data_IF_114164471664
#
_entry.id   IF_114164471664
#
_cell.length_a   1.000
_cell.length_b   1.000
_cell.length_c   1.000
_cell.angle_alpha   90.00
_cell.angle_beta   90.00
_cell.angle_gamma   90.00
#
_symmetry.space_group_name_H-M   'P 1'
#
loop_
_entity.id
_entity.type
_entity.pdbx_description
1 polymer ?
#
# COMPACT_ATOMS: atom_id res chain seq x y z
N UNK A 1 4.09 22.18 -7.68
CA UNK A 1 3.34 22.41 -8.23
C UNK A 1 3.15 22.90 -9.51
N UNK A 2 4.07 23.48 -10.14
CA UNK A 2 4.09 23.95 -11.77
C UNK A 2 4.49 22.86 -12.97
N UNK A 3 5.84 22.45 -12.32
CA UNK A 3 6.02 20.40 -12.87
C UNK A 3 5.03 19.78 -13.16
N UNK A 4 4.63 19.58 -11.66
CA UNK A 4 3.16 18.33 -11.90
C UNK A 4 1.90 19.13 -13.01
N UNK A 5 1.87 20.70 -13.24
CA UNK A 5 0.42 20.90 -13.83
C UNK A 5 1.28 20.51 -15.31
N UNK A 6 1.85 21.25 -15.22
CA UNK A 6 3.20 21.10 -16.83
C UNK A 6 2.35 19.21 -17.26
N UNK A 7 3.27 18.32 -16.54
CA UNK A 7 3.38 16.75 -16.44
C UNK A 7 1.76 16.47 -17.18
N UNK A 8 1.02 17.05 -15.83
CA UNK A 8 -0.56 16.40 -15.99
C UNK A 8 -1.01 16.85 -17.27
N UNK A 9 -1.43 18.17 -17.57
CA UNK A 9 -1.74 18.47 -18.95
C UNK A 9 -0.79 18.17 -20.18
N UNK A 10 0.35 17.62 -20.34
CA UNK A 10 0.85 17.71 -21.59
C UNK A 10 1.09 16.14 -21.78
N UNK A 11 0.96 14.98 -20.81
CA UNK A 11 0.79 13.76 -20.91
C UNK A 11 -0.43 13.16 -20.46
N UNK A 12 -0.82 13.31 -19.57
CA UNK A 12 -2.18 12.40 -18.68
C UNK A 12 -3.01 12.85 -19.23
N UNK A 13 -3.20 14.12 -19.98
CA UNK A 13 -4.85 14.79 -20.16
C UNK A 13 -5.31 13.65 -21.16
N UNK A 14 -4.47 13.22 -22.34
CA UNK A 14 -4.89 12.61 -23.14
C UNK A 14 -5.40 11.48 -23.22
N UNK A 15 -4.29 10.78 -22.42
CA UNK A 15 -4.78 9.30 -21.92
C UNK A 15 -5.97 9.14 -20.61
N UNK A 16 -6.46 10.16 -20.29
CA UNK A 16 -7.27 9.96 -18.69
C UNK A 16 -8.20 9.12 -19.47
N UNK A 17 -9.11 9.56 -20.63
CA UNK A 17 -10.63 9.29 -21.04
C UNK A 17 -10.21 7.49 -21.71
N UNK A 18 -9.34 7.46 -22.13
CA UNK A 18 -9.01 5.79 -22.12
C UNK A 18 -8.34 4.76 -21.29
N UNK A 19 -7.91 5.36 -20.07
CA UNK A 19 -7.68 4.57 -19.38
C UNK A 19 -9.13 4.85 -18.54
N UNK A 20 -9.57 5.25 -18.35
CA UNK A 20 -11.50 5.19 -18.05
C UNK A 20 -12.07 4.37 -18.81
N UNK A 21 -12.34 4.56 -20.22
CA UNK A 21 -12.47 3.46 -20.75
C UNK A 21 -11.91 1.77 -21.12
N UNK A 22 -10.83 1.57 -20.81
CA UNK A 22 -10.34 0.45 -21.11
C UNK A 22 -10.08 -0.09 -19.60
N UNK A 23 -10.44 0.51 -18.20
CA UNK A 23 -9.83 0.17 -17.10
C UNK A 23 -8.59 -0.38 -17.17
N UNK A 24 -7.66 -0.27 -17.77
CA UNK A 24 -6.29 -0.47 -17.83
C UNK A 24 -5.56 0.31 -17.07
N UNK A 25 -4.40 -0.36 -15.92
CA UNK A 25 -3.59 0.34 -15.09
C UNK A 25 -3.09 0.97 -16.48
N UNK A 26 -2.47 2.20 -15.79
CA UNK A 26 -1.14 3.30 -16.86
C UNK A 26 -0.07 2.98 -16.37
N UNK A 27 0.10 2.18 -17.19
CA UNK A 27 2.03 1.87 -16.97
C UNK A 27 2.92 3.22 -17.05
N UNK A 28 2.39 3.48 -18.58
CA UNK A 28 2.83 5.19 -19.10
C UNK A 28 2.99 6.13 -18.23
N UNK A 29 1.69 6.15 -16.73
CA UNK A 29 1.73 7.38 -16.28
C UNK A 29 3.14 6.94 -14.87
N UNK A 30 2.63 5.58 -15.29
CA UNK A 30 3.87 5.15 -13.99
C UNK A 30 5.16 5.67 -14.01
N UNK A 31 6.00 5.37 -15.48
CA UNK A 31 7.12 5.96 -15.90
C UNK A 31 7.12 7.05 -15.75
N UNK A 32 6.50 8.05 -16.46
CA UNK A 32 6.14 9.29 -16.04
C UNK A 32 6.40 9.96 -15.08
N UNK A 33 5.61 9.21 -13.94
CA UNK A 33 5.46 10.20 -13.04
C UNK A 33 7.06 9.33 -12.06
N UNK A 34 7.48 8.78 -12.05
CA UNK A 34 9.26 8.04 -11.90
C UNK A 34 9.77 8.65 -12.33
N UNK A 35 10.04 8.89 -13.29
CA UNK A 35 10.85 10.11 -14.17
C UNK A 35 10.97 11.73 -14.00
N UNK A 36 9.81 11.98 -13.47
CA UNK A 36 9.18 13.42 -12.89
C UNK A 36 9.71 13.25 -11.26
N UNK A 37 10.13 11.96 -10.88
CA UNK A 37 9.94 12.01 -9.45
C UNK A 37 9.03 12.32 -8.23
N UNK A 38 8.13 12.38 -8.93
CA UNK A 38 6.44 12.15 -8.07
C UNK A 38 6.56 10.94 -7.34
N UNK A 39 7.06 9.87 -7.48
CA UNK A 39 7.13 8.91 -6.73
C UNK A 39 7.61 8.54 -5.59
N UNK A 40 7.18 8.55 -4.29
CA UNK A 40 8.37 8.61 -3.31
C UNK A 40 9.00 9.83 -3.02
N UNK A 41 8.12 11.03 -2.85
CA UNK A 41 8.73 12.23 -2.74
C UNK A 41 8.54 12.08 -1.33
N UNK A 42 7.73 11.64 -0.24
CA UNK A 42 7.87 11.82 0.87
C UNK A 42 9.31 10.70 1.64
N UNK A 43 9.31 10.23 1.26
CA UNK A 43 10.28 9.13 1.68
C UNK A 43 11.60 9.34 1.81
N UNK A 44 12.45 9.56 3.26
CA UNK A 44 13.36 10.31 3.66
C UNK A 44 14.50 10.13 2.43
N UNK A 45 15.11 11.17 2.50
CA UNK A 45 17.23 11.33 2.03
C UNK A 45 18.02 9.83 1.95
N UNK A 46 18.12 9.56 2.97
CA UNK A 46 18.74 8.46 3.25
C UNK A 46 18.23 6.81 2.47
N UNK A 47 16.85 6.76 2.36
CA UNK A 47 16.35 6.02 1.53
C UNK A 47 16.00 5.79 0.01
N UNK A 48 17.12 7.13 -0.26
CA UNK A 48 16.37 7.73 -1.92
C UNK A 48 15.68 8.27 -2.33
N UNK A 49 14.70 9.00 -1.34
CA UNK A 49 13.64 9.87 -1.47
C UNK A 49 13.96 11.12 -1.83
N UNK A 50 12.72 12.28 -1.43
CA UNK A 50 13.03 13.51 -1.67
C UNK A 50 12.98 14.18 0.24
N UNK A 51 12.20 13.44 0.82
CA UNK A 51 12.17 14.50 2.69
C UNK A 51 11.35 15.41 2.04
N UNK A 52 10.40 15.14 1.34
CA UNK A 52 9.07 16.09 1.01
C UNK A 52 8.25 16.02 2.39
N UNK A 53 7.30 16.66 2.42
CA UNK A 53 5.85 16.65 3.22
C UNK A 53 4.74 16.04 2.82
N UNK A 54 4.11 15.84 3.36
CA UNK A 54 2.65 15.27 2.76
C UNK A 54 2.03 16.48 2.36
N UNK A 55 2.23 17.90 2.76
CA UNK A 55 1.99 18.73 2.09
C UNK A 55 2.18 19.36 0.54
N UNK A 56 3.39 18.97 0.47
CA UNK A 56 4.39 18.78 -0.96
C UNK A 56 3.53 17.80 -1.84
N UNK A 57 3.13 16.55 -1.13
CA UNK A 57 2.73 15.85 -1.73
C UNK A 57 1.18 15.74 -2.39
N UNK A 58 0.63 16.47 -1.31
CA UNK A 58 -1.41 16.81 -1.57
C UNK A 58 -1.25 18.05 -3.00
N UNK A 59 -0.32 18.73 -3.07
CA UNK A 59 0.23 20.04 -3.76
C UNK A 59 0.51 19.23 -5.49
N UNK A 60 1.15 18.32 -5.60
CA UNK A 60 1.28 17.54 -6.28
C UNK A 60 -0.27 16.89 -6.91
N UNK A 61 -0.76 15.97 -5.48
CA UNK A 61 -2.14 14.99 -6.38
C UNK A 61 -3.17 16.07 -6.88
N UNK A 62 -3.24 17.20 -5.98
CA UNK A 62 -4.63 18.17 -7.04
C UNK A 62 -3.90 18.76 -8.27
N UNK A 63 -2.59 18.82 -8.90
CA UNK A 63 -2.48 18.79 -10.17
C UNK A 63 -2.99 17.84 -11.01
N UNK A 64 -2.66 16.34 -10.61
CA UNK A 64 -2.40 15.28 -11.07
C UNK A 64 -4.23 14.84 -11.24
N UNK A 65 -4.48 14.64 -10.04
CA UNK A 65 -6.13 14.58 -9.85
C UNK A 65 -6.84 15.36 -10.81
N UNK A 66 -6.61 16.91 -10.79
CA UNK A 66 -7.57 17.38 -12.12
C UNK A 66 -7.84 17.27 -13.08
N UNK A 67 -6.74 16.30 -13.52
CA UNK A 67 -6.71 15.82 -15.29
C UNK A 67 -7.00 13.90 -15.47
N UNK A 68 -6.54 13.60 -14.16
CA UNK A 68 -6.81 11.99 -14.20
C UNK A 68 -6.74 11.80 -12.69
N UNK A 69 -8.09 11.11 -12.21
CA UNK A 69 -8.09 10.54 -10.94
C UNK A 69 -7.45 9.25 -10.88
N UNK A 70 -6.98 8.68 -11.47
CA UNK A 70 -6.20 7.54 -11.39
C UNK A 70 -4.92 7.74 -10.67
N UNK A 71 -4.22 8.46 -12.31
CA UNK A 71 -3.06 8.65 -11.71
C UNK A 71 -2.29 9.78 -10.70
N UNK A 72 -4.30 10.80 -10.07
CA UNK A 72 -3.62 11.49 -8.78
C UNK A 72 -3.62 10.28 -7.51
N UNK A 73 -4.44 9.25 -7.70
CA UNK A 73 -4.43 8.33 -6.56
C UNK A 73 -3.13 7.03 -6.76
N UNK A 74 -2.62 7.15 -7.78
CA UNK A 74 -1.03 6.79 -7.69
C UNK A 74 -0.28 7.47 -7.44
N UNK A 75 -0.23 8.58 -7.38
CA UNK A 75 0.56 9.62 -6.50
C UNK A 75 0.34 9.60 -4.90
N UNK A 76 -0.52 9.47 -4.28
CA UNK A 76 -1.15 9.48 -3.27
C UNK A 76 -0.51 8.12 -2.76
N UNK A 77 -0.56 6.98 -3.10
CA UNK A 77 -0.34 5.69 -2.68
C UNK A 77 1.17 5.40 -2.50
N UNK A 78 2.51 5.76 -3.77
CA UNK A 78 3.16 6.00 -3.83
C UNK A 78 3.99 7.34 -2.55
N UNK A 79 3.02 8.24 -1.84
CA UNK A 79 3.76 8.94 -0.96
C UNK A 79 3.32 8.49 0.48
N UNK A 80 2.00 8.30 0.62
CA UNK A 80 1.34 8.20 1.75
C UNK A 80 0.78 6.57 1.82
N UNK A 81 -0.29 6.43 3.14
CA UNK A 81 -0.47 5.24 3.14
C UNK A 81 0.56 3.72 3.66
N UNK A 82 0.82 2.68 3.22
CA UNK A 82 1.72 1.73 3.26
C UNK A 82 3.23 2.04 3.62
N UNK A 83 3.63 3.03 2.40
CA UNK A 83 4.81 3.48 2.18
C UNK A 83 5.19 4.68 3.98
N UNK A 84 3.92 5.09 4.33
CA UNK A 84 4.64 6.03 5.39
C UNK A 84 4.52 5.47 6.92
N UNK A 85 3.78 4.09 6.73
CA UNK A 85 3.39 3.59 7.70
C UNK A 85 4.75 2.82 8.00
N UNK A 86 5.87 2.18 6.88
CA UNK A 86 6.65 1.37 7.19
C UNK A 86 8.12 2.32 7.05
N UNK A 87 7.93 3.62 6.49
CA UNK A 87 9.21 4.36 6.93
C UNK A 87 8.94 5.10 8.28
N UNK A 88 7.63 5.03 9.06
CA UNK A 88 7.93 5.59 10.52
C UNK A 88 7.96 4.15 11.37
N UNK A 89 7.81 3.43 11.15
CA UNK A 89 7.78 2.27 12.07
C UNK A 89 8.55 0.45 11.74
N UNK A 90 8.66 0.89 10.29
CA UNK A 90 9.88 -0.37 9.98
C UNK A 90 11.22 -0.24 10.58
N UNK A 91 11.81 -1.28 10.32
CA UNK A 91 13.15 -1.85 10.37
C UNK A 91 13.75 -1.13 9.03
N UNK A 92 15.43 -0.70 9.31
CA UNK A 92 16.01 -0.67 8.32
C UNK A 92 16.11 -1.50 6.86
N UNK A 93 16.13 -2.45 7.03
CA UNK A 93 15.90 -3.66 5.89
C UNK A 93 14.48 -3.26 5.09
N UNK A 94 13.16 -3.39 6.05
CA UNK A 94 12.07 -2.80 5.52
C UNK A 94 11.70 -1.73 4.91
N UNK A 95 12.29 -0.33 5.68
CA UNK A 95 12.64 0.98 5.05
C UNK A 95 13.60 0.96 3.63
N UNK A 96 14.28 0.30 3.29
CA UNK A 96 15.16 0.05 2.23
C UNK A 96 14.27 -0.57 0.77
N UNK A 97 13.75 -1.96 1.91
CA UNK A 97 12.86 -2.77 0.91
C UNK A 97 11.92 -2.03 0.16
N UNK A 98 11.11 -0.90 1.15
CA UNK A 98 9.29 -0.60 0.65
C UNK A 98 10.55 0.30 -0.15
N UNK A 99 11.07 1.39 0.67
CA UNK A 99 12.02 2.57 -0.69
C UNK A 99 12.09 1.94 -1.86
N UNK A 100 13.02 1.36 -2.15
CA UNK A 100 13.11 0.48 -3.63
C UNK A 100 12.04 0.02 -4.24
N UNK A 101 11.35 -0.33 -4.04
CA UNK A 101 9.46 -0.96 -4.74
C UNK A 101 9.24 0.47 -4.99
N UNK A 102 8.92 1.41 -4.27
CA UNK A 102 8.54 2.78 -4.27
C UNK A 102 8.70 3.93 -5.75
N UNK A 103 10.43 3.81 -5.32
CA UNK A 103 11.03 4.48 -6.51
C UNK A 103 11.61 4.03 -7.56
N UNK A 104 11.17 2.53 -7.49
CA UNK A 104 11.15 1.90 -9.11
C UNK A 104 9.62 1.49 -9.87
N UNK A 105 8.60 2.48 -9.12
CA UNK A 105 7.15 2.14 -9.65
C UNK A 105 5.78 2.03 -9.37
N UNK A 106 6.50 1.34 -8.04
CA UNK A 106 5.71 0.58 -7.09
C UNK A 106 4.70 1.43 -6.40
N UNK A 107 3.42 1.24 -6.34
CA UNK A 107 2.54 1.66 -4.90
C UNK A 107 2.11 0.92 -3.82
N UNK A 108 2.93 0.94 -2.43
CA UNK A 108 2.08 -0.25 -1.67
C UNK A 108 0.78 -0.16 -1.34
N UNK A 109 0.37 -1.42 -1.96
CA UNK A 109 -1.02 -1.67 -1.23
C UNK A 109 -1.04 -1.87 0.34
N UNK A 110 -2.11 -1.17 0.88
CA UNK A 110 -2.95 -1.27 2.13
C UNK A 110 -4.15 -2.32 2.23
N UNK A 111 -3.24 -3.66 3.19
CA UNK A 111 -5.27 -4.64 3.27
C UNK A 111 -5.40 -4.25 4.87
N UNK A 112 -6.32 -4.04 4.89
CA UNK A 112 -7.18 -3.62 6.28
C UNK A 112 -8.61 -4.28 5.81
N UNK A 113 -9.47 -3.40 5.28
CA UNK A 113 -10.81 -3.78 4.78
C UNK A 113 -11.15 -5.60 4.73
N UNK A 114 -11.83 -6.35 5.44
CA UNK A 114 -12.44 -7.71 5.06
C UNK A 114 -13.74 -7.27 4.73
N UNK A 115 -14.78 -8.27 4.01
CA UNK A 115 -15.92 -8.50 3.51
C UNK A 115 -17.07 -8.33 4.90
N UNK A 116 -16.43 -8.75 6.15
CA UNK A 116 -17.41 -8.53 7.40
C UNK A 116 -16.73 -7.61 8.05
N UNK A 117 -15.52 -6.57 7.95
CA UNK A 117 -15.20 -5.64 8.86
C UNK A 117 -14.19 -4.53 8.31
N UNK A 118 -15.57 -3.21 7.86
CA UNK A 118 -14.84 -2.24 7.34
C UNK A 118 -14.77 -0.74 7.71
N UNK A 119 -16.00 -0.55 8.40
CA UNK A 119 -15.52 0.56 9.48
C UNK A 119 -15.14 0.25 10.58
N UNK A 120 -15.70 -1.40 11.26
CA UNK A 120 -14.88 -1.32 12.16
C UNK A 120 -13.91 -2.06 12.19
N UNK A 121 -12.93 -2.08 11.46
CA UNK A 121 -11.46 -2.31 11.38
C UNK A 121 -10.92 -3.32 12.10
N UNK A 122 -11.13 -3.16 13.14
CA UNK A 122 -10.65 -3.77 14.68
C UNK A 122 -11.38 -4.96 14.68
N UNK A 123 -12.45 -5.53 14.01
CA UNK A 123 -13.28 -6.89 13.64
C UNK A 123 -12.55 -7.95 13.08
N UNK A 124 -11.56 -7.06 12.18
CA UNK A 124 -11.13 -8.20 11.36
C UNK A 124 -10.93 -9.36 11.68
N UNK A 125 -11.00 -10.30 11.47
CA UNK A 125 -10.86 -12.13 11.24
C UNK A 125 -9.40 -12.46 10.74
N UNK A 126 -9.02 -12.27 9.59
CA UNK A 126 -7.63 -12.09 9.46
C UNK A 126 -6.52 -12.38 10.65
N UNK A 127 -5.66 -13.68 10.24
CA UNK A 127 -5.30 -14.04 11.45
C UNK A 127 -3.88 -14.67 11.27
N UNK A 128 -2.89 -14.20 11.64
CA UNK A 128 -1.47 -14.54 11.79
C UNK A 128 -0.48 -15.00 12.96
N UNK A 129 -0.90 -16.27 12.51
CA UNK A 129 -0.35 -17.24 14.05
C UNK A 129 1.06 -17.61 13.87
N UNK A 130 1.74 -17.53 15.23
CA UNK A 130 2.89 -17.70 15.46
C UNK A 130 3.63 -19.15 15.37
N UNK A 131 4.55 -19.54 14.09
CA UNK A 131 4.82 -20.82 14.19
C UNK A 131 6.45 -20.87 14.01
N UNK A 132 7.20 -20.97 15.42
CA UNK A 132 9.44 -20.88 15.72
C UNK A 132 9.30 -19.38 15.50
N UNK A 133 9.93 -19.18 14.36
CA UNK A 133 9.91 -17.94 13.96
C UNK A 133 9.79 -17.50 12.47
N UNK A 134 8.46 -17.78 12.47
CA UNK A 134 7.64 -17.67 11.28
C UNK A 134 6.21 -17.13 11.47
N UNK A 135 5.34 -16.30 11.07
CA UNK A 135 4.09 -16.52 11.24
C UNK A 135 3.27 -17.01 10.11
N UNK A 136 2.27 -17.74 10.19
CA UNK A 136 1.44 -17.96 9.12
C UNK A 136 0.21 -17.69 9.01
N UNK A 137 -0.03 -16.75 8.09
CA UNK A 137 -1.54 -15.56 7.83
C UNK A 137 -2.39 -16.79 6.83
N UNK A 138 -4.08 -16.69 7.52
CA UNK A 138 -5.13 -17.13 7.21
C UNK A 138 -5.97 -16.21 6.54
N UNK A 139 -6.53 -15.78 5.81
CA UNK A 139 -7.70 -14.41 5.37
C UNK A 139 -8.07 -13.87 4.40
N UNK A 140 -8.80 -12.63 4.51
CA UNK A 140 -9.33 -12.48 2.88
C UNK A 140 -9.28 -11.08 3.27
N UNK A 141 -8.52 -10.33 2.49
CA UNK A 141 -8.65 -8.84 2.83
C UNK A 141 -10.11 -8.35 1.02
N UNK A 142 -10.55 -7.64 0.80
CA UNK A 142 -11.57 -6.96 0.30
C UNK A 142 -11.58 -5.18 0.16
N UNK A 143 -11.77 -4.43 -0.87
CA UNK A 143 -11.51 -3.49 -1.92
C UNK A 143 -10.12 -2.67 -1.64
N UNK A 144 -9.08 -3.32 -1.94
CA UNK A 144 -7.34 -3.26 -2.11
C UNK A 144 -7.16 -2.19 -2.96
N UNK A 145 -6.70 -1.53 -2.73
CA UNK A 145 -6.52 -0.61 -4.04
C UNK A 145 -5.39 -0.90 -4.51
N UNK A 146 -4.81 -1.59 -5.73
CA UNK A 146 -3.89 -1.61 -6.32
C UNK A 146 -3.75 -3.30 -6.05
N UNK A 147 -4.25 -4.02 -6.01
CA UNK A 147 -4.10 -5.25 -5.60
C UNK A 147 -4.13 -6.07 -6.74
N UNK A 148 -3.04 -7.16 -7.22
CA UNK A 148 -2.52 -7.33 -8.85
C UNK A 148 -1.68 -6.15 -9.61
N UNK A 149 -1.76 -5.09 -9.88
CA UNK A 149 -0.58 -4.06 -9.47
C UNK A 149 0.37 -4.02 -8.91
N UNK A 150 0.10 -3.75 -7.54
CA UNK A 150 0.79 -3.52 -6.38
C UNK A 150 1.98 -4.89 -5.78
N UNK A 151 3.30 -4.70 -5.67
CA UNK A 151 4.58 -5.86 -5.13
C UNK A 151 4.01 -5.69 -4.06
N UNK A 152 4.49 -4.89 -3.45
CA UNK A 152 3.97 -5.05 -2.29
C UNK A 152 2.90 -4.80 -1.30
N UNK A 153 2.93 -5.45 -0.27
CA UNK A 153 1.45 -5.33 0.51
C UNK A 153 1.88 -5.13 1.79
N UNK A 154 0.80 -4.54 2.53
CA UNK A 154 0.97 -3.95 4.11
C UNK A 154 -0.23 -4.69 4.61
N UNK A 155 -0.31 -5.79 5.26
CA UNK A 155 -1.58 -6.95 5.26
C UNK A 155 -1.45 -6.58 7.07
N UNK A 156 -2.80 -5.97 7.11
CA UNK A 156 -3.02 -5.99 9.05
C UNK A 156 -3.85 -7.32 8.99
N UNK A 157 -3.20 -7.62 10.27
CA UNK A 157 -3.33 -9.11 11.05
C UNK A 157 -3.91 -9.84 12.18
N UNK A 158 -5.03 -9.86 13.26
CA UNK A 158 -5.12 -10.41 14.61
C UNK A 158 -3.59 -11.30 14.62
N UNK A 159 -2.88 -11.24 15.52
CA UNK A 159 -1.72 -11.75 15.54
C UNK A 159 -1.88 -12.82 16.69
N UNK A 160 -1.61 -14.01 17.12
CA UNK A 160 -1.69 -15.10 17.85
C UNK A 160 -0.43 -15.29 18.34
N UNK A 161 0.19 -16.03 19.41
CA UNK A 161 1.67 -16.48 19.95
C UNK A 161 1.15 -17.91 19.75
N UNK A 162 2.76 -18.47 20.08
CA UNK A 162 2.56 -20.13 20.33
C UNK A 162 1.61 -21.01 20.76
N UNK A 163 1.14 -20.30 22.21
CA UNK A 163 0.08 -20.99 22.95
C UNK A 163 -1.00 -20.64 22.01
N UNK A 164 -1.63 -19.65 21.27
CA UNK A 164 -2.76 -19.34 20.46
C UNK A 164 -3.29 -18.18 21.51
N UNK A 165 -2.64 -17.23 22.18
CA UNK A 165 -2.90 -16.53 22.81
C UNK A 165 -3.21 -15.33 22.13
N UNK A 166 -4.37 -14.37 21.68
CA UNK A 166 -4.30 -13.06 20.81
C UNK A 166 -3.14 -11.79 21.55
N UNK A 167 -2.48 -11.30 20.62
CA UNK A 167 -1.68 -10.50 21.06
C UNK A 167 -2.14 -9.00 20.64
N UNK A 168 -2.90 -8.72 19.79
CA UNK A 168 -3.77 -7.77 19.43
C UNK A 168 -3.03 -7.87 17.85
N UNK A 169 -3.56 -6.40 17.40
CA UNK A 169 -3.20 -6.14 15.70
C UNK A 169 -2.08 -5.80 15.01
N UNK A 170 -1.67 -6.36 13.85
CA UNK A 170 0.39 -5.74 13.29
C UNK A 170 -0.33 -6.13 12.02
N UNK A 171 0.86 -5.43 11.17
CA UNK A 171 0.80 -5.18 10.14
C UNK A 171 2.08 -6.38 9.04
N UNK A 172 1.82 -7.04 8.38
CA UNK A 172 3.04 -8.01 7.62
C UNK A 172 3.29 -7.38 6.68
N UNK A 173 4.17 -7.23 5.64
CA UNK A 173 4.80 -7.32 5.07
C UNK A 173 4.95 -8.60 3.74
N UNK A 174 4.31 -8.59 2.73
CA UNK A 174 4.26 -9.39 1.80
C UNK A 174 4.39 -9.05 0.40
N UNK A 175 5.34 -9.64 -0.53
CA UNK A 175 5.39 -9.45 -1.93
C UNK A 175 5.32 -10.23 -2.53
N UNK A 176 4.16 -9.91 -3.48
CA UNK A 176 3.39 -10.84 -4.33
C UNK A 176 3.93 -11.05 -5.29
N UNK A 177 4.00 -12.81 -6.01
CA UNK A 177 4.89 -13.66 -6.86
C UNK A 177 6.09 -14.04 -5.77
N UNK A 178 6.52 -13.53 -4.66
CA UNK A 178 7.66 -13.82 -3.84
C UNK A 178 6.89 -14.64 -2.61
N UNK A 179 6.18 -14.15 -1.74
CA UNK A 179 5.57 -14.88 -0.63
C UNK A 179 4.62 -15.88 -0.79
N UNK A 180 4.85 -16.85 -0.29
CA UNK A 180 4.28 -18.44 -0.73
C UNK A 180 2.76 -18.31 0.02
N UNK A 181 1.45 -18.78 -0.36
CA UNK A 181 0.09 -18.51 0.05
C UNK A 181 -0.64 -16.88 -0.14
N UNK A 182 0.17 -16.11 -0.62
CA UNK A 182 -0.50 -14.75 -0.81
C UNK A 182 -1.15 -14.79 -2.04
N UNK A 183 -2.04 -14.44 -2.83
CA UNK A 183 -2.66 -14.36 -3.82
C UNK A 183 -3.94 -13.46 -4.29
N UNK A 184 -3.68 -12.74 -5.34
CA UNK A 184 -5.21 -11.98 -5.93
C UNK A 184 -6.59 -12.77 -5.74
N UNK A 185 -7.36 -12.26 -5.73
CA UNK A 185 -8.64 -12.68 -6.31
C UNK A 185 -9.13 -12.18 -6.93
N UNK A 186 -10.38 -11.82 -6.72
CA UNK A 186 -11.41 -10.92 -8.11
C UNK A 186 -11.22 -9.50 -7.57
N UNK A 187 -11.10 -8.92 -9.26
CA UNK A 187 -11.59 -7.56 -9.00
C UNK A 187 -12.83 -6.87 -9.26
N UNK A 188 -13.17 -5.71 -8.11
CA UNK A 188 -14.39 -5.46 -8.30
C UNK A 188 -14.67 -4.14 -9.33
N UNK A 189 -15.58 -4.22 -9.83
CA UNK A 189 -15.80 -3.44 -10.89
C UNK A 189 -15.91 -1.96 -10.00
N UNK A 190 -15.70 -0.99 -10.81
CA UNK A 190 -15.86 0.56 -9.82
C UNK A 190 -16.96 1.29 -10.57
N UNK A 191 -17.57 2.79 -9.79
CA UNK A 191 -17.88 3.31 -10.85
C UNK A 191 -16.99 4.61 -11.33
N UNK A 192 -16.28 4.77 -10.32
CA UNK A 192 -14.79 5.47 -10.82
C UNK A 192 -13.43 5.35 -10.80
N UNK A 193 -12.65 5.71 -11.08
CA UNK A 193 -11.06 5.26 -10.79
C UNK A 193 -10.71 4.03 -11.47
N UNK A 194 -11.46 3.86 -12.72
CA UNK A 194 -11.37 2.60 -13.10
C UNK A 194 -10.40 1.89 -13.45
N UNK A 195 -9.07 2.58 -13.92
CA UNK A 195 -7.79 2.48 -14.07
C UNK A 195 -7.20 1.53 -13.49
N UNK A 196 -7.37 1.99 -11.87
CA UNK A 196 -6.80 1.13 -10.95
C UNK A 196 -7.55 0.22 -9.87
N UNK A 197 -7.36 -1.10 -9.79
CA UNK A 197 -7.76 -2.20 -9.97
C UNK A 197 -8.03 -2.08 -7.53
N UNK A 198 -9.51 -2.52 -7.64
CA UNK A 198 -9.61 -2.46 -6.20
C UNK A 198 -10.08 -4.36 -6.29
N UNK A 199 -9.09 -4.65 -5.86
CA UNK A 199 -9.58 -6.60 -5.54
C UNK A 199 -9.32 -7.27 -4.09
N UNK A 200 -9.41 -8.43 -3.83
CA UNK A 200 -9.12 -9.60 -3.31
C UNK A 200 -7.66 -9.46 -2.83
N UNK A 201 -7.19 -9.75 -1.62
CA UNK A 201 -5.87 -10.35 -1.25
C UNK A 201 -6.46 -11.58 -0.69
N UNK A 202 -5.67 -12.24 -0.98
CA UNK A 202 -6.24 -13.97 0.33
C UNK A 202 -4.77 -14.43 0.47
N UNK A 203 -5.05 -14.73 2.06
CA UNK A 203 -3.81 -15.63 2.75
C UNK A 203 -4.35 -16.76 2.94
N UNK A 204 -3.54 -17.74 2.08
CA UNK A 204 -3.38 -19.14 2.67
C UNK A 204 -2.60 -20.07 2.52
N UNK A 205 -2.83 -20.10 4.13
CA UNK A 205 -0.87 -20.75 4.66
C UNK A 205 0.36 -19.51 4.03
N UNK A 206 0.03 -18.20 4.08
CA UNK A 206 0.69 -17.37 3.98
C UNK A 206 1.92 -17.46 4.63
N UNK A 207 3.28 -18.23 4.32
CA UNK A 207 4.22 -18.05 4.98
C UNK A 207 5.35 -16.69 5.41
N UNK A 208 5.22 -16.45 6.57
CA UNK A 208 6.16 -15.10 6.69
C UNK A 208 7.10 -15.01 7.64
N UNK A 209 8.74 -14.63 7.30
CA UNK A 209 9.37 -14.66 8.51
C UNK A 209 9.08 -13.12 9.61
N UNK A 210 9.37 -13.54 10.79
CA UNK A 210 9.06 -12.55 11.65
C UNK A 210 9.92 -11.39 11.28
N UNK A 211 10.22 -11.60 10.52
CA UNK A 211 11.04 -9.50 10.38
C UNK A 211 9.81 -9.31 9.10
N UNK A 212 8.74 -9.54 8.43
CA UNK A 212 7.99 -9.26 7.94
C UNK A 212 6.93 -8.35 8.70
N UNK A 213 7.01 -8.67 10.01
CA UNK A 213 5.52 -7.88 11.02
C UNK A 213 7.22 -6.29 11.23
N UNK A 214 5.83 -5.30 10.71
CA UNK A 214 5.86 -3.78 11.06
C UNK A 214 6.03 -3.74 12.71
N UNK A 215 6.51 -3.62 13.75
CA UNK A 215 5.94 -3.07 15.13
C UNK A 215 6.28 -2.35 15.47
N UNK A 216 4.82 -2.17 16.12
CA UNK A 216 4.20 -1.02 16.53
C UNK A 216 4.78 -0.79 17.82
N UNK A 217 5.47 0.57 17.62
CA UNK A 217 5.91 1.20 19.17
C UNK A 217 5.40 0.75 20.46
N UNK A 218 4.21 0.69 20.51
CA UNK A 218 3.37 0.45 21.79
C UNK A 218 2.90 -1.29 21.86
N UNK A 219 3.64 -1.89 21.08
CA UNK A 219 2.86 -3.34 20.95
C UNK A 219 1.66 -3.43 20.15
N UNK A 220 1.85 -4.69 19.82
CA UNK A 220 0.62 -5.03 19.14
C UNK A 220 -0.86 -4.92 19.66
N UNK A 221 -1.23 -4.81 21.06
CA UNK A 221 -2.19 -4.64 21.70
C UNK A 221 -2.45 -3.01 21.03
N UNK A 222 -1.94 -2.21 21.14
CA UNK A 222 -2.58 -1.22 20.19
C UNK A 222 -1.99 -0.63 19.13
N UNK A 223 -1.63 -2.34 18.88
CA UNK A 223 -1.14 -1.85 17.49
C UNK A 223 -1.37 -1.29 15.80
N UNK A 224 -2.52 -1.60 16.17
CA UNK A 224 -3.95 -0.99 14.97
C UNK A 224 -3.76 0.45 14.90
N UNK A 225 -3.98 0.88 16.35
CA UNK A 225 -4.27 2.52 16.49
C UNK A 225 -2.50 3.46 16.18
N UNK A 226 -1.51 2.56 16.49
CA UNK A 226 -0.19 3.34 16.33
C UNK A 226 0.11 3.00 14.67
N UNK A 227 -0.37 2.15 14.22
CA UNK A 227 -0.86 2.17 12.13
C UNK A 227 -1.38 2.91 11.51
N UNK A 228 -2.50 3.18 12.52
CA UNK A 228 -3.14 4.25 11.26
C UNK A 228 -3.02 5.42 11.92
N UNK A 229 -2.64 5.89 13.16
CA UNK A 229 -1.39 7.14 13.31
C UNK A 229 -0.57 7.37 12.33
N UNK A 230 0.34 6.40 11.56
CA UNK A 230 1.33 6.43 10.99
C UNK A 230 0.76 6.59 9.13
N UNK A 231 -0.73 5.63 9.07
CA UNK A 231 -1.65 5.99 7.92
C UNK A 231 -2.08 7.57 8.00
N UNK A 232 -2.45 8.20 8.41
CA UNK A 232 -3.03 9.80 8.57
C UNK A 232 -1.71 10.84 8.94
N UNK A 233 -0.85 10.78 9.40
CA UNK A 233 0.09 11.57 9.76
C UNK A 233 1.11 11.75 9.23
#
# INVERSE_FOLDING_TARGET
QARARELARGSFEDRAADIDRTEQYPWHNVEDLKDGGFMGMTIPKEYGGQGRTFLDATLVIEQMAQVCGVTGRIVVESNMGAISTVMKYGTEEQKKMAAGFVLNGDKPAICITEPEAGSAATEMTTRADKKGDKYILNGKKHWITGAGVSRLHLIFARVFDKAGEEQGIGGFLGVREETPGLSIGNREPTMGLRGIPEAEVIMQDMEVSEDALVMPPRGLRKGFADLMDAYNS
#
